data_IF_582558097692
#
_entry.id   IF_582558097692
#
_cell.length_a   1.000
_cell.length_b   1.000
_cell.length_c   1.000
_cell.angle_alpha   90.00
_cell.angle_beta   90.00
_cell.angle_gamma   90.00
#
_symmetry.space_group_name_H-M   'P 1'
#
loop_
_entity.id
_entity.type
_entity.pdbx_description
1 polymer ?
#
# COMPACT_ATOMS: atom_id res chain seq x y z
N UNK A 1 42.72 19.68 60.14
CA UNK A 1 40.96 19.06 60.40
C UNK A 1 40.21 20.49 60.12
N UNK A 2 39.30 20.06 59.17
CA UNK A 2 38.49 21.07 58.46
C UNK A 2 37.65 20.16 57.44
N UNK A 3 36.66 19.05 57.04
CA UNK A 3 35.67 19.08 56.03
C UNK A 3 36.19 18.79 54.75
N UNK A 4 34.90 17.92 54.03
CA UNK A 4 35.05 17.27 52.79
C UNK A 4 34.78 18.08 51.33
N UNK A 5 35.30 17.45 50.13
CA UNK A 5 34.50 18.06 49.04
C UNK A 5 33.76 17.26 48.38
N UNK A 6 32.34 17.16 48.44
CA UNK A 6 31.74 16.16 48.16
C UNK A 6 31.36 16.27 46.53
N UNK A 7 32.11 15.70 45.37
CA UNK A 7 31.97 15.50 43.69
C UNK A 7 30.57 14.96 43.64
N UNK A 8 29.46 15.23 43.39
CA UNK A 8 28.74 15.23 42.74
C UNK A 8 28.51 15.17 41.02
N UNK A 9 28.61 13.79 40.70
CA UNK A 9 28.81 13.82 39.20
C UNK A 9 27.31 13.65 38.40
N UNK A 10 26.98 14.81 38.07
CA UNK A 10 25.60 14.54 37.43
C UNK A 10 25.46 13.87 35.99
N UNK A 11 24.91 12.87 35.96
CA UNK A 11 24.58 11.96 35.12
C UNK A 11 23.49 12.68 33.61
N UNK A 12 24.44 13.33 32.49
CA UNK A 12 23.66 13.89 31.73
C UNK A 12 22.12 12.84 30.77
N UNK A 13 21.52 13.37 30.61
CA UNK A 13 19.91 12.79 30.35
C UNK A 13 20.64 12.79 28.54
N UNK A 14 20.55 11.59 27.90
CA UNK A 14 20.42 11.05 26.49
C UNK A 14 19.16 11.21 26.20
N UNK A 15 17.99 11.75 25.79
CA UNK A 15 17.13 11.30 25.43
C UNK A 15 17.11 11.50 24.01
N UNK A 16 17.17 10.41 23.63
CA UNK A 16 17.00 9.42 22.19
C UNK A 16 15.41 9.91 21.26
N UNK A 17 15.40 11.05 20.54
CA UNK A 17 14.27 11.71 20.38
C UNK A 17 14.28 10.74 18.93
N UNK A 18 13.71 9.42 18.68
CA UNK A 18 13.58 8.64 17.39
C UNK A 18 12.48 9.71 16.60
N UNK A 19 13.13 10.56 15.71
CA UNK A 19 11.98 10.92 14.59
C UNK A 19 11.59 10.17 13.99
N UNK A 20 10.69 9.54 13.75
CA UNK A 20 10.24 8.97 12.84
C UNK A 20 9.84 10.12 12.02
N UNK A 21 10.70 9.76 10.86
CA UNK A 21 10.70 10.10 9.39
C UNK A 21 9.71 9.21 8.64
N UNK A 22 8.50 10.13 9.22
CA UNK A 22 7.55 9.72 8.09
C UNK A 22 7.85 11.03 6.52
N UNK A 23 8.71 10.03 5.49
CA UNK A 23 8.58 10.36 4.51
C UNK A 23 6.91 11.19 3.92
N UNK A 24 6.70 12.03 4.30
CA UNK A 24 5.87 13.07 3.51
C UNK A 24 5.84 13.16 1.85
N UNK A 25 5.14 12.36 1.21
CA UNK A 25 5.33 11.98 -0.56
C UNK A 25 4.05 13.35 -0.61
N UNK A 26 4.87 14.13 -1.08
CA UNK A 26 3.78 15.42 -1.81
C UNK A 26 2.54 14.70 -2.78
N UNK A 27 1.59 15.43 -2.31
CA UNK A 27 0.11 15.13 -2.70
C UNK A 27 0.21 15.34 -4.43
N UNK A 28 -0.28 13.90 -4.70
CA UNK A 28 -0.10 13.82 -6.04
C UNK A 28 -0.82 14.33 -6.97
N UNK A 29 -0.95 14.94 -8.08
CA UNK A 29 -1.65 16.10 -8.91
C UNK A 29 -2.96 15.29 -9.11
N UNK A 30 -4.29 15.85 -8.29
CA UNK A 30 -5.36 15.12 -8.31
C UNK A 30 -5.93 15.61 -10.26
N UNK A 31 -5.50 16.17 -11.06
CA UNK A 31 -5.52 16.28 -12.52
C UNK A 31 -5.05 15.41 -12.69
N UNK A 32 -3.74 14.79 -13.03
CA UNK A 32 -2.94 14.01 -13.35
C UNK A 32 -3.67 12.12 -13.04
N UNK A 33 -3.75 12.22 -11.76
CA UNK A 33 -3.93 10.71 -11.46
C UNK A 33 -5.53 10.79 -10.97
N UNK A 34 -6.23 11.34 -10.91
CA UNK A 34 -7.48 11.69 -10.31
C UNK A 34 -7.63 11.81 -8.78
N UNK A 35 -8.94 11.51 -8.48
CA UNK A 35 -9.26 11.79 -6.66
C UNK A 35 -8.42 10.44 -6.03
N UNK A 36 -7.63 10.58 -5.17
CA UNK A 36 -7.25 9.35 -4.30
C UNK A 36 -8.51 8.63 -3.71
N UNK A 37 -8.27 7.52 -4.01
CA UNK A 37 -9.17 6.53 -3.47
C UNK A 37 -9.48 5.78 -1.82
N UNK A 38 -9.97 6.47 -1.40
CA UNK A 38 -9.87 6.48 0.36
C UNK A 38 -10.72 5.22 0.17
N UNK A 39 -11.97 4.92 -0.76
CA UNK A 39 -12.11 3.20 -0.42
C UNK A 39 -11.76 2.10 -1.08
N UNK A 40 -10.13 2.59 -1.41
CA UNK A 40 -10.06 1.58 -2.46
C UNK A 40 -9.83 -0.31 -2.40
N UNK A 41 -10.11 -0.41 -0.99
CA UNK A 41 -10.10 -2.10 -0.27
C UNK A 41 -11.70 -2.27 -1.21
N UNK A 42 -13.33 -1.67 -0.98
CA UNK A 42 -14.04 -1.80 -1.90
C UNK A 42 -13.87 -2.07 -3.55
N UNK A 43 -13.30 -0.68 -3.78
CA UNK A 43 -13.05 -1.12 -5.39
C UNK A 43 -12.16 -2.04 -6.07
N UNK A 44 -11.27 -2.83 -4.85
CA UNK A 44 -10.37 -3.71 -5.82
C UNK A 44 -11.24 -5.07 -5.29
N UNK A 45 -11.99 -5.24 -3.89
CA UNK A 45 -12.90 -6.24 -3.86
C UNK A 45 -14.00 -6.56 -4.82
N UNK A 46 -14.78 -5.37 -4.94
CA UNK A 46 -15.77 -5.47 -6.01
C UNK A 46 -14.97 -5.76 -7.76
N UNK A 47 -13.99 -5.66 -7.79
CA UNK A 47 -12.81 -5.77 -9.31
C UNK A 47 -12.95 -7.51 -9.21
N UNK A 48 -12.43 -7.56 -7.99
CA UNK A 48 -12.11 -9.01 -8.04
C UNK A 48 -13.34 -10.15 -8.38
N UNK A 49 -14.62 -9.79 -7.55
CA UNK A 49 -15.80 -9.99 -7.95
C UNK A 49 -16.18 -10.63 -9.19
N UNK A 50 -15.23 -9.74 -10.34
CA UNK A 50 -15.47 -9.85 -12.00
C UNK A 50 -14.52 -11.06 -12.44
N UNK A 51 -13.22 -10.99 -11.43
CA UNK A 51 -11.48 -11.67 -11.87
C UNK A 51 -12.25 -13.52 -11.35
N UNK A 52 -12.13 -13.50 -10.06
CA UNK A 52 -12.27 -14.47 -9.62
C UNK A 52 -12.91 -15.39 -9.67
N UNK A 53 -13.04 -16.64 -10.14
CA UNK A 53 -13.52 -18.55 -10.09
C UNK A 53 -14.98 -18.10 -8.67
N UNK A 54 -14.14 -18.15 -7.82
CA UNK A 54 -14.66 -18.42 -6.29
C UNK A 54 -14.34 -17.06 -6.05
N UNK A 55 -14.89 -15.90 -6.20
CA UNK A 55 -14.40 -14.91 -5.11
C UNK A 55 -14.83 -14.52 -3.70
N UNK A 56 -16.07 -15.47 -3.20
CA UNK A 56 -16.41 -15.75 -1.97
C UNK A 56 -15.09 -16.76 -1.21
N UNK A 57 -13.96 -16.66 -1.94
CA UNK A 57 -12.88 -18.19 -1.16
C UNK A 57 -11.37 -17.05 -0.81
N UNK A 58 -12.00 -15.47 -1.44
CA UNK A 58 -10.42 -14.98 -1.39
C UNK A 58 -10.38 -14.34 -0.22
N UNK A 59 -9.13 -14.81 -0.21
CA UNK A 59 -7.95 -14.06 1.56
C UNK A 59 -7.30 -13.21 0.34
N UNK A 60 -7.50 -11.67 1.23
CA UNK A 60 -6.16 -10.66 0.75
C UNK A 60 -5.67 -10.12 1.67
N UNK A 61 -4.43 -10.16 1.35
CA UNK A 61 -3.37 -9.24 2.23
C UNK A 61 -2.82 -8.27 1.96
N UNK A 62 -3.85 -6.76 2.33
CA UNK A 62 -2.85 -5.56 1.71
C UNK A 62 -1.58 -5.57 1.75
N UNK A 63 -0.64 -4.13 0.52
CA UNK A 63 0.38 -4.82 0.92
C UNK A 63 0.71 -2.76 0.91
N UNK A 64 0.07 -2.20 2.01
CA UNK A 64 0.16 -0.93 1.95
C UNK A 64 -0.89 -0.33 1.52
N UNK A 65 -0.78 1.53 1.35
CA UNK A 65 -1.55 2.35 0.80
C UNK A 65 -1.49 2.72 -0.61
N UNK A 66 -2.83 3.04 -1.23
CA UNK A 66 -2.48 3.45 -2.54
C UNK A 66 -1.36 4.43 -2.76
N UNK A 67 -0.71 4.07 -3.61
CA UNK A 67 0.84 4.96 -4.57
C UNK A 67 0.37 5.54 -6.04
N UNK A 68 0.54 6.86 -6.23
CA UNK A 68 0.25 7.65 -7.60
C UNK A 68 1.45 7.15 -8.45
N UNK A 69 1.38 6.29 -9.35
CA UNK A 69 1.75 5.67 -10.65
C UNK A 69 1.24 5.83 -11.97
N UNK A 70 2.25 6.28 -12.95
CA UNK A 70 2.49 6.03 -14.18
C UNK A 70 2.73 4.78 -14.99
N UNK A 71 1.78 3.76 -15.48
CA UNK A 71 1.85 2.56 -15.67
C UNK A 71 1.52 2.40 -17.43
N UNK A 72 1.79 3.53 -17.53
CA UNK A 72 1.94 3.49 -19.53
C UNK A 72 2.79 3.78 -20.36
N UNK A 73 3.23 4.30 -21.19
CA UNK A 73 4.55 4.42 -21.96
C UNK A 73 4.52 5.76 -21.63
N UNK A 74 5.58 6.51 -22.92
CA UNK A 74 5.81 8.03 -22.70
C UNK A 74 4.73 8.69 -23.16
N UNK A 75 4.25 7.58 -24.78
CA UNK A 75 3.62 8.65 -25.42
C UNK A 75 1.86 8.19 -25.06
N UNK A 76 1.33 7.17 -24.10
CA UNK A 76 0.56 7.00 -23.76
C UNK A 76 0.47 6.51 -22.47
N UNK A 77 0.87 7.57 -21.43
CA UNK A 77 0.71 7.52 -19.69
C UNK A 77 -0.36 6.61 -19.37
N UNK A 78 -0.49 6.30 -18.45
CA UNK A 78 -1.65 5.86 -17.93
C UNK A 78 -1.82 5.38 -16.01
N UNK A 79 -1.95 6.98 -15.86
CA UNK A 79 -2.09 7.29 -14.53
C UNK A 79 -2.90 7.37 -13.23
N UNK A 80 -2.57 6.88 -12.31
CA UNK A 80 -3.49 6.51 -11.21
C UNK A 80 -3.28 6.08 -10.00
N UNK A 81 -3.54 5.50 -9.39
CA UNK A 81 -3.19 5.36 -7.55
C UNK A 81 -3.30 3.02 -7.56
N UNK A 82 -1.40 3.05 -7.91
CA UNK A 82 -1.38 1.07 -7.76
C UNK A 82 -1.63 1.20 -6.21
N UNK A 83 -2.46 -0.17 -6.52
CA UNK A 83 -2.84 -0.44 -5.34
C UNK A 83 -2.06 -2.50 -5.50
N UNK A 84 -1.28 -2.56 -4.30
CA UNK A 84 -0.73 -3.95 -4.39
C UNK A 84 -1.08 -4.64 -2.93
N UNK A 85 -1.26 -6.09 -3.26
CA UNK A 85 -1.68 -6.95 -2.61
C UNK A 85 -1.41 -7.88 -2.68
N UNK A 86 -1.44 -8.95 -1.80
CA UNK A 86 -1.81 -10.67 -1.92
C UNK A 86 -2.82 -11.16 -2.20
N UNK A 87 -3.22 -12.39 -2.68
CA UNK A 87 -4.49 -12.74 -2.87
C UNK A 87 -4.17 -14.04 -2.45
N UNK A 88 -5.47 -14.86 -2.42
CA UNK A 88 -4.86 -16.16 -2.17
C UNK A 88 -6.83 -16.99 -2.35
N UNK A 89 -7.02 -17.47 -3.93
CA UNK A 89 -8.56 -17.66 -3.91
C UNK A 89 -8.43 -19.02 -4.58
N UNK A 90 -9.41 -19.98 -4.66
CA UNK A 90 -9.81 -21.06 -5.30
C UNK A 90 -10.13 -21.23 -6.50
N UNK A 91 -9.68 -22.31 -7.45
CA UNK A 91 -9.37 -22.10 -8.74
C UNK A 91 -10.80 -22.81 -8.94
N UNK A 92 -11.04 -23.43 -10.26
CA UNK A 92 -12.10 -24.03 -10.84
C UNK A 92 -12.60 -25.35 -10.55
N UNK A 93 -11.28 -25.89 -9.66
CA UNK A 93 -11.55 -27.62 -9.22
C UNK A 93 -11.52 -27.14 -7.68
N UNK A 94 -11.83 -26.41 -6.97
CA UNK A 94 -12.08 -26.05 -5.78
C UNK A 94 -10.62 -25.79 -5.10
N UNK A 95 -9.37 -26.01 -5.48
CA UNK A 95 -8.27 -25.96 -4.37
C UNK A 95 -7.71 -24.44 -4.51
N UNK A 96 -7.03 -24.13 -3.49
CA UNK A 96 -6.22 -22.86 -3.31
C UNK A 96 -5.41 -22.51 -4.57
N UNK A 97 -4.95 -21.29 -5.29
CA UNK A 97 -3.99 -21.44 -6.16
C UNK A 97 -2.37 -20.71 -5.13
N UNK A 98 -3.00 -21.00 -3.89
CA UNK A 98 -1.90 -19.94 -3.02
C UNK A 98 -1.39 -18.62 -2.82
N UNK A 99 -0.85 -17.95 -1.97
CA UNK A 99 -0.95 -16.57 -1.97
C UNK A 99 -0.07 -16.29 -3.47
N UNK A 100 -0.12 -15.22 -3.89
CA UNK A 100 0.15 -14.60 -4.96
C UNK A 100 0.16 -13.07 -5.06
N UNK A 101 1.20 -12.29 -5.40
CA UNK A 101 1.41 -11.00 -5.27
C UNK A 101 0.55 -10.20 -6.74
N UNK A 102 -0.52 -9.19 -6.43
CA UNK A 102 -1.40 -8.98 -7.56
C UNK A 102 -0.91 -7.12 -7.37
N UNK A 103 -1.26 -6.63 -8.84
CA UNK A 103 -2.01 -5.33 -8.53
C UNK A 103 -3.05 -4.43 -9.10
N UNK A 104 -3.41 -3.28 -8.33
CA UNK A 104 -4.21 -2.36 -9.59
C UNK A 104 -4.05 -1.06 -9.73
N UNK A 105 -4.27 -0.68 -10.94
CA UNK A 105 -4.38 0.67 -11.07
C UNK A 105 -5.54 1.68 -10.92
N UNK A 106 -6.02 2.15 -9.70
CA UNK A 106 -7.66 2.62 -9.59
C UNK A 106 -7.20 4.60 -10.41
N UNK A 107 -8.79 4.68 -10.96
CA UNK A 107 -8.67 5.70 -11.59
C UNK A 107 -10.05 6.28 -11.29
N UNK A 108 -10.00 7.60 -11.12
CA UNK A 108 -11.68 7.94 -10.57
C UNK A 108 -12.97 6.87 -10.20
N UNK A 109 -12.09 6.12 -9.41
CA UNK A 109 -12.94 5.07 -8.41
C UNK A 109 -13.22 3.66 -9.06
N UNK A 110 -12.42 4.12 -10.69
CA UNK A 110 -12.53 2.48 -11.24
C UNK A 110 -11.60 1.47 -11.17
N UNK A 111 -10.94 0.47 -11.48
CA UNK A 111 -9.77 -0.34 -11.89
C UNK A 111 -9.90 -0.09 -13.53
N UNK A 112 -8.67 -0.10 -13.89
CA UNK A 112 -8.26 0.87 -15.05
C UNK A 112 -7.63 0.32 -15.79
N UNK A 113 -6.42 -1.08 -14.79
CA UNK A 113 -5.59 -2.04 -15.26
C UNK A 113 -5.52 -2.69 -13.79
N UNK A 114 -5.84 -4.07 -14.24
CA UNK A 114 -4.98 -5.39 -13.56
C UNK A 114 -3.27 -5.69 -13.80
N UNK A 115 -2.63 -6.18 -12.23
CA UNK A 115 -1.04 -6.43 -12.66
C UNK A 115 -1.26 -7.85 -12.12
N UNK A 116 -0.26 -8.99 -12.86
CA UNK A 116 -0.31 -10.17 -12.81
C UNK A 116 -1.55 -10.96 -12.71
N UNK A 117 -2.71 -10.42 -13.22
CA UNK A 117 -3.88 -11.36 -13.66
C UNK A 117 -3.51 -11.85 -15.09
N UNK A 118 -3.22 -13.02 -15.42
CA UNK A 118 -3.00 -13.73 -16.37
C UNK A 118 -4.19 -13.70 -17.12
N UNK A 119 -4.13 -13.48 -18.39
CA UNK A 119 -5.40 -13.36 -19.62
C UNK A 119 -5.14 -14.39 -20.31
#
# INVERSE_FOLDING_TARGET
>A
MKAPVLLFCTLLVGLCAVRNLSAETKPADTQLYGPYPTNYKEIVTKWLATQLIDAESAHIEWNGEPKAANLGTQDKPLYGYLVNFKINARNRFGTYTGMQSHGVLIRDGNVVKGLGFGY
#
